data_IF_323469145309
#
_entry.id   IF_323469145309
#
_cell.length_a   1.000
_cell.length_b   1.000
_cell.length_c   1.000
_cell.angle_alpha   90.00
_cell.angle_beta   90.00
_cell.angle_gamma   90.00
#
_symmetry.space_group_name_H-M   'P 1'
#
loop_
_entity.id
_entity.type
_entity.pdbx_description
1 polymer ?
#
# COMPACT_ATOMS: atom_id res chain seq x y z
N UNK A 1 14.42 1.70 41.32
CA UNK A 1 15.30 0.68 41.60
C UNK A 1 14.54 0.25 40.16
N UNK A 2 14.60 0.03 39.13
CA UNK A 2 14.61 -1.18 38.49
C UNK A 2 15.60 -0.72 37.55
N UNK A 3 16.63 -1.65 37.74
CA UNK A 3 17.51 -2.38 36.47
C UNK A 3 17.19 -3.22 36.23
N UNK A 4 17.07 -3.82 34.72
CA UNK A 4 16.86 -4.59 34.29
C UNK A 4 17.10 -4.50 32.80
N UNK A 5 17.94 -4.76 32.64
CA UNK A 5 17.82 -4.74 30.17
C UNK A 5 17.18 -6.04 29.59
N UNK A 6 16.33 -5.49 29.00
CA UNK A 6 15.60 -6.09 27.91
C UNK A 6 16.23 -6.32 27.18
N UNK A 7 17.27 -7.29 26.79
CA UNK A 7 17.77 -8.01 26.00
C UNK A 7 18.10 -9.22 26.48
N UNK A 8 16.66 -10.18 26.15
CA UNK A 8 16.62 -11.74 26.09
C UNK A 8 15.39 -12.00 25.46
N UNK A 9 15.61 -12.01 24.15
CA UNK A 9 14.85 -12.80 22.81
C UNK A 9 14.82 -14.34 23.19
N UNK A 10 13.47 -14.91 23.57
CA UNK A 10 13.40 -16.35 24.07
C UNK A 10 13.82 -17.66 23.22
N UNK A 11 13.86 -18.67 23.58
CA UNK A 11 14.95 -19.51 22.89
C UNK A 11 13.14 -19.96 22.04
N UNK A 12 13.79 -19.73 20.40
CA UNK A 12 12.98 -20.24 19.67
C UNK A 12 12.24 -19.35 18.40
N UNK A 13 12.31 -18.00 18.64
CA UNK A 13 12.28 -17.17 17.91
C UNK A 13 13.37 -16.39 17.16
N UNK A 14 14.18 -17.22 16.47
CA UNK A 14 15.37 -17.22 15.64
C UNK A 14 14.92 -17.12 14.20
N UNK A 15 14.13 -16.12 13.76
CA UNK A 15 13.27 -15.64 12.45
C UNK A 15 12.68 -14.80 11.83
N UNK A 16 12.08 -13.69 13.00
CA UNK A 16 11.55 -12.50 12.85
C UNK A 16 12.10 -11.41 13.51
N UNK A 17 13.39 -11.50 13.92
CA UNK A 17 14.45 -10.05 14.14
C UNK A 17 15.17 -9.65 13.19
N UNK A 18 14.92 -7.80 12.75
CA UNK A 18 15.99 -7.11 12.13
C UNK A 18 16.83 -7.22 13.07
N UNK A 19 18.28 -7.55 12.81
CA UNK A 19 19.56 -7.77 13.58
C UNK A 19 19.76 -6.31 13.69
N UNK A 20 19.78 -6.39 14.81
CA UNK A 20 20.37 -5.02 15.25
C UNK A 20 22.02 -4.64 15.22
N UNK A 21 22.54 -5.67 14.99
CA UNK A 21 23.74 -6.29 15.15
C UNK A 21 25.07 -5.59 14.48
N UNK A 22 24.70 -5.02 13.01
CA UNK A 22 24.76 -4.70 11.63
C UNK A 22 25.10 -3.23 11.39
N UNK A 23 25.49 -2.24 12.06
CA UNK A 23 25.86 -1.27 11.52
C UNK A 23 27.30 -0.76 11.52
N UNK A 24 27.93 -1.06 10.12
CA UNK A 24 29.07 -0.81 10.33
C UNK A 24 28.98 0.60 10.07
N UNK A 25 30.33 1.23 11.01
CA UNK A 25 30.37 2.54 10.97
C UNK A 25 30.49 3.20 8.97
N UNK A 26 30.00 4.63 9.33
CA UNK A 26 30.54 5.70 7.71
C UNK A 26 30.21 5.27 6.93
N UNK A 27 29.59 5.14 6.04
CA UNK A 27 29.24 4.98 4.47
C UNK A 27 28.23 6.30 4.19
N UNK A 28 28.70 7.48 3.05
CA UNK A 28 28.24 8.52 3.01
C UNK A 28 27.02 8.02 2.30
N UNK A 29 25.86 8.76 2.42
CA UNK A 29 24.58 8.55 2.12
C UNK A 29 24.51 8.85 0.56
N UNK A 30 24.58 7.63 0.11
CA UNK A 30 23.99 7.53 -1.58
C UNK A 30 22.33 6.91 -1.57
N UNK A 31 21.76 7.14 -2.14
CA UNK A 31 20.31 6.10 -2.58
C UNK A 31 20.58 4.93 -2.21
N UNK A 32 21.74 4.52 -1.89
CA UNK A 32 21.39 3.01 -1.36
C UNK A 32 22.19 2.74 -0.38
N UNK A 33 21.78 2.97 0.80
CA UNK A 33 22.31 2.99 2.30
C UNK A 33 22.07 1.65 2.65
N UNK A 34 21.02 1.35 2.26
CA UNK A 34 20.30 -0.02 2.79
C UNK A 34 20.83 -1.29 1.85
N UNK A 35 20.74 -2.50 2.35
CA UNK A 35 20.74 -3.69 1.64
C UNK A 35 20.77 -3.36 0.63
N UNK A 36 21.81 -3.99 -0.28
CA UNK A 36 21.74 -4.32 -2.38
C UNK A 36 20.45 -4.86 -2.73
N UNK A 37 19.83 -5.75 -2.09
CA UNK A 37 18.35 -6.36 -2.28
C UNK A 37 17.44 -5.55 -2.09
N UNK A 38 17.11 -4.53 -1.85
CA UNK A 38 16.58 -3.33 -1.85
C UNK A 38 16.06 -2.46 -2.78
N UNK A 39 17.14 -2.17 -4.01
CA UNK A 39 17.33 -1.49 -5.12
C UNK A 39 18.23 -2.28 -6.12
N UNK A 40 18.85 -3.33 -6.04
CA UNK A 40 19.41 -4.28 -7.33
C UNK A 40 17.88 -5.17 -7.34
N UNK A 41 17.74 -5.38 -8.43
CA UNK A 41 16.43 -6.16 -8.69
C UNK A 41 16.95 -7.75 -9.05
N UNK A 42 17.99 -8.09 -9.63
CA UNK A 42 19.06 -9.38 -9.46
C UNK A 42 18.99 -10.12 -8.36
N UNK A 43 20.00 -9.12 -6.99
CA UNK A 43 19.76 -9.27 -5.73
C UNK A 43 18.66 -9.73 -5.05
N UNK A 44 18.01 -8.73 -4.88
CA UNK A 44 15.88 -9.10 -5.05
C UNK A 44 15.75 -10.69 -5.10
N UNK A 45 15.67 -10.64 -6.18
CA UNK A 45 15.17 -11.77 -7.16
C UNK A 45 15.97 -13.50 -6.32
N UNK A 46 17.17 -13.36 -6.15
CA UNK A 46 18.08 -14.08 -5.16
C UNK A 46 16.94 -14.13 -3.92
N UNK A 47 17.34 -13.45 -3.51
CA UNK A 47 16.42 -13.03 -1.88
C UNK A 47 14.98 -13.86 -2.04
N UNK A 48 14.45 -13.33 -2.73
CA UNK A 48 13.01 -14.25 -3.13
C UNK A 48 12.71 -15.39 -2.65
N UNK A 49 14.04 -15.85 -3.93
CA UNK A 49 14.63 -17.60 -3.63
C UNK A 49 14.91 -18.42 -2.25
N UNK A 50 15.27 -17.21 -1.34
CA UNK A 50 15.94 -17.83 -0.16
C UNK A 50 14.31 -17.59 0.44
N UNK A 51 13.77 -16.73 0.75
CA UNK A 51 12.40 -16.37 1.31
C UNK A 51 11.40 -17.15 1.09
N UNK A 52 11.67 -17.86 -0.55
CA UNK A 52 10.14 -18.78 -0.96
C UNK A 52 9.13 -17.80 -1.45
N UNK A 53 9.25 -16.99 -2.04
CA UNK A 53 8.46 -15.68 -2.07
C UNK A 53 8.48 -16.04 -3.93
N UNK A 54 7.01 -16.70 -4.34
CA UNK A 54 7.53 -16.66 -5.86
C UNK A 54 7.15 -15.02 -6.91
N UNK A 55 6.21 -14.36 -6.04
CA UNK A 55 5.77 -13.02 -6.34
C UNK A 55 6.00 -11.47 -5.67
N UNK A 56 6.48 -10.59 -5.65
CA UNK A 56 6.64 -9.63 -5.14
C UNK A 56 5.76 -7.86 -5.59
N UNK A 57 4.97 -7.27 -5.35
CA UNK A 57 3.99 -6.30 -5.60
C UNK A 57 4.85 -5.40 -5.42
N UNK A 58 5.63 -4.33 -6.16
CA UNK A 58 6.20 -3.36 -6.44
C UNK A 58 5.39 -2.07 -5.98
N UNK A 59 5.91 -1.30 -4.75
CA UNK A 59 6.00 0.04 -3.75
C UNK A 59 6.30 1.10 -3.88
N UNK A 60 6.09 2.11 -3.79
CA UNK A 60 7.17 3.11 -3.99
C UNK A 60 8.02 3.10 -2.77
N UNK A 61 8.93 4.18 -2.80
CA UNK A 61 9.82 4.60 -1.39
C UNK A 61 10.20 6.03 -2.00
N UNK A 62 10.45 5.69 -3.11
CA UNK A 62 11.76 7.19 -3.59
C UNK A 62 10.21 8.26 -3.87
N UNK A 63 9.37 7.74 -4.55
CA UNK A 63 8.41 9.31 -4.95
C UNK A 63 7.39 9.44 -3.40
N UNK A 64 8.00 8.65 -2.51
CA UNK A 64 7.04 8.63 -1.01
C UNK A 64 6.48 7.86 -0.81
N UNK A 65 5.87 7.27 0.46
CA UNK A 65 4.51 6.61 0.52
C UNK A 65 3.55 6.72 0.19
N UNK A 66 2.74 6.08 -1.12
CA UNK A 66 1.93 5.73 -2.09
C UNK A 66 2.00 7.15 -3.14
N UNK A 67 2.81 7.66 -3.03
CA UNK A 67 2.85 8.73 -4.39
C UNK A 67 3.06 10.26 -3.58
N UNK A 68 2.87 10.23 -2.56
CA UNK A 68 2.73 11.50 -1.62
C UNK A 68 3.91 12.33 -1.84
N UNK A 69 5.15 12.21 -2.25
CA UNK A 69 5.90 13.24 -3.17
C UNK A 69 5.68 14.22 -3.82
N UNK A 70 5.60 13.26 -5.22
CA UNK A 70 5.00 13.77 -6.33
C UNK A 70 3.44 14.77 -6.04
N UNK A 71 2.72 14.11 -5.22
CA UNK A 71 1.15 13.94 -5.31
C UNK A 71 1.19 15.96 -4.59
N UNK A 72 2.33 16.43 -4.13
CA UNK A 72 2.80 17.31 -3.07
C UNK A 72 3.03 18.18 -4.61
N UNK A 73 3.48 18.08 -5.88
CA UNK A 73 4.24 19.34 -7.02
C UNK A 73 2.94 20.20 -7.38
N UNK A 74 2.76 21.07 -7.64
CA UNK A 74 1.92 22.10 -8.60
C UNK A 74 2.05 22.14 -9.57
N UNK A 75 2.77 22.30 -9.91
CA UNK A 75 3.52 21.84 -11.60
C UNK A 75 3.20 20.59 -12.32
N UNK A 76 1.77 20.45 -12.52
CA UNK A 76 1.73 19.47 -13.30
C UNK A 76 2.44 18.45 -14.20
N UNK A 77 3.24 19.46 -14.92
CA UNK A 77 4.13 18.59 -16.20
C UNK A 77 5.57 17.89 -15.07
N UNK A 78 6.00 18.53 -14.34
CA UNK A 78 6.32 18.15 -13.11
C UNK A 78 6.36 16.73 -12.44
N UNK A 79 4.79 16.72 -12.11
CA UNK A 79 4.24 15.57 -11.60
C UNK A 79 4.09 15.10 -12.57
N UNK A 80 3.43 14.62 -13.77
CA UNK A 80 3.48 14.06 -14.93
C UNK A 80 4.78 13.09 -14.86
N UNK A 81 5.88 14.09 -15.15
CA UNK A 81 7.00 13.74 -15.76
C UNK A 81 7.45 12.55 -14.73
N UNK A 82 7.63 13.12 -13.26
CA UNK A 82 8.32 12.43 -12.25
C UNK A 82 7.49 10.97 -11.86
N UNK A 83 5.86 10.97 -12.34
CA UNK A 83 5.24 9.88 -12.27
C UNK A 83 5.75 8.92 -13.56
N UNK A 84 5.99 9.18 -14.69
CA UNK A 84 5.70 8.22 -15.90
C UNK A 84 7.42 8.01 -15.58
N UNK A 85 8.48 8.80 -15.36
CA UNK A 85 9.75 8.49 -14.76
C UNK A 85 9.59 7.21 -13.76
N UNK A 86 9.29 7.19 -12.51
CA UNK A 86 8.89 6.38 -12.24
C UNK A 86 8.38 4.74 -12.33
N UNK A 87 6.92 5.21 -13.03
CA UNK A 87 6.35 3.70 -14.34
C UNK A 87 7.12 3.23 -14.93
N UNK A 88 8.14 4.09 -15.45
CA UNK A 88 9.16 3.52 -16.65
C UNK A 88 10.07 2.63 -16.00
N UNK A 89 10.51 3.09 -15.28
CA UNK A 89 12.04 2.66 -14.31
C UNK A 89 11.27 1.08 -13.68
N UNK A 90 10.52 0.97 -13.08
CA UNK A 90 9.75 -0.13 -13.09
C UNK A 90 10.08 -1.36 -13.85
N UNK A 91 9.41 -1.06 -15.35
CA UNK A 91 9.21 -1.84 -16.36
C UNK A 91 10.16 -1.97 -16.72
N UNK A 92 11.67 -0.92 -16.82
CA UNK A 92 12.64 -1.40 -17.40
C UNK A 92 13.86 -1.76 -16.97
N UNK A 93 13.94 -1.57 -15.27
CA UNK A 93 14.33 -2.11 -14.28
C UNK A 93 14.38 -3.69 -13.61
N UNK A 94 13.18 -3.43 -13.00
CA UNK A 94 12.51 -4.81 -12.21
C UNK A 94 12.16 -5.59 -12.75
N UNK A 95 11.01 -5.04 -13.88
CA UNK A 95 10.10 -6.18 -14.78
C UNK A 95 11.10 -6.67 -15.90
N UNK A 96 11.83 -6.23 -16.25
CA UNK A 96 12.68 -6.24 -17.25
C UNK A 96 13.90 -7.89 -16.60
N UNK A 97 13.79 -7.96 -15.30
CA UNK A 97 15.07 -8.77 -15.04
C UNK A 97 14.14 -10.30 -14.23
N UNK A 98 12.84 -10.05 -14.51
CA UNK A 98 12.03 -10.77 -14.09
C UNK A 98 10.46 -10.76 -13.80
N UNK A 99 9.45 -11.72 -14.82
CA UNK A 99 8.59 -11.35 -14.77
C UNK A 99 7.26 -11.58 -13.24
N UNK A 100 8.02 -11.95 -12.29
CA UNK A 100 7.96 -12.36 -10.39
C UNK A 100 7.76 -10.78 -10.07
N UNK A 101 8.09 -9.96 -10.32
CA UNK A 101 7.90 -8.31 -10.09
C UNK A 101 6.64 -8.07 -10.56
N UNK A 102 5.99 -7.85 -10.00
CA UNK A 102 4.57 -7.27 -10.33
C UNK A 102 4.08 -5.56 -10.25
N UNK A 103 4.55 -4.81 -11.33
CA UNK A 103 4.22 -3.37 -11.27
C UNK A 103 3.25 -2.87 -10.82
N UNK A 104 3.75 -1.78 -9.85
CA UNK A 104 2.41 -0.63 -9.49
C UNK A 104 2.45 1.11 -10.14
N UNK A 105 1.53 1.21 -10.59
CA UNK A 105 1.55 2.53 -11.47
C UNK A 105 1.47 3.44 -10.53
N UNK A 106 2.08 4.89 -10.44
CA UNK A 106 1.67 6.10 -10.08
C UNK A 106 0.81 6.62 -10.79
N UNK A 107 0.34 7.30 -10.42
CA UNK A 107 -0.77 8.28 -11.40
C UNK A 107 -0.30 9.84 -10.97
N UNK A 108 -0.74 11.15 -11.52
CA UNK A 108 -0.92 11.97 -11.13
C UNK A 108 -2.14 12.58 -10.03
N UNK A 109 -2.02 13.14 -9.18
CA UNK A 109 -3.28 13.20 -8.33
C UNK A 109 -4.46 14.04 -8.97
N UNK A 110 -4.42 15.20 -9.55
CA UNK A 110 -5.30 15.96 -10.30
C UNK A 110 -4.58 16.86 -11.23
N UNK A 111 -5.24 17.17 -12.37
CA UNK A 111 -6.75 16.81 -12.48
C UNK A 111 -6.90 15.03 -13.01
N UNK A 112 -7.92 14.93 -13.08
CA UNK A 112 -8.39 13.41 -12.97
C UNK A 112 -8.59 13.03 -14.43
N UNK A 113 -8.09 13.82 -15.57
CA UNK A 113 -8.12 13.54 -16.67
C UNK A 113 -6.53 13.33 -17.03
N UNK A 114 -5.37 13.87 -16.06
CA UNK A 114 -3.93 13.61 -16.17
C UNK A 114 -4.15 12.05 -15.61
N UNK A 115 -4.96 11.85 -14.34
CA UNK A 115 -4.96 10.68 -13.67
C UNK A 115 -5.14 9.43 -14.59
N UNK A 116 -6.42 9.82 -15.57
CA UNK A 116 -6.27 8.39 -16.09
C UNK A 116 -5.75 8.29 -17.47
N UNK A 117 -5.19 9.60 -17.99
CA UNK A 117 -4.19 9.38 -19.24
C UNK A 117 -3.25 8.18 -18.62
N UNK A 118 -2.70 9.25 -17.58
CA UNK A 118 -1.35 8.08 -17.27
C UNK A 118 -1.67 6.59 -16.53
N UNK A 119 -2.90 5.92 -15.92
CA UNK A 119 -3.41 5.11 -15.67
C UNK A 119 -2.88 4.49 -16.75
N UNK A 120 -3.91 4.90 -18.52
CA UNK A 120 -4.20 3.58 -19.22
C UNK A 120 -2.68 3.46 -20.00
N UNK A 121 -1.61 4.61 -20.03
CA UNK A 121 -0.56 4.08 -20.52
C UNK A 121 0.21 3.34 -19.80
N UNK A 122 0.40 3.48 -18.32
CA UNK A 122 0.52 2.25 -17.65
C UNK A 122 0.24 0.99 -17.43
N UNK A 123 -0.91 0.76 -17.62
CA UNK A 123 -1.27 -0.47 -18.07
C UNK A 123 -1.06 -1.17 -19.48
N UNK A 124 -1.28 -0.54 -20.27
CA UNK A 124 -0.68 -0.82 -21.86
C UNK A 124 1.20 -1.16 -21.81
N UNK A 125 1.94 -0.42 -20.78
CA UNK A 125 3.18 -0.68 -20.28
C UNK A 125 3.50 -1.90 -19.70
N UNK A 126 2.61 -3.09 -18.93
CA UNK A 126 2.22 -4.11 -17.96
C UNK A 126 1.84 -4.17 -16.08
N UNK A 127 1.73 -2.46 -16.52
CA UNK A 127 1.56 -2.37 -14.86
C UNK A 127 0.18 -3.22 -14.34
N UNK A 128 0.27 -3.13 -13.21
CA UNK A 128 -0.89 -4.41 -12.63
C UNK A 128 -1.78 -3.94 -11.66
N UNK A 129 -1.72 -2.57 -10.97
CA UNK A 129 -2.50 -1.87 -10.52
C UNK A 129 -1.95 -0.31 -10.07
N UNK A 130 -2.90 0.35 -9.73
CA UNK A 130 -2.59 1.52 -9.40
C UNK A 130 -2.34 2.13 -7.56
N UNK A 131 -1.58 2.86 -7.32
CA UNK A 131 -1.35 3.37 -6.27
C UNK A 131 -1.79 4.60 -6.23
N UNK A 132 -2.83 4.61 -5.16
CA UNK A 132 -3.11 6.29 -4.92
C UNK A 132 -3.07 6.36 -3.37
N UNK A 133 -3.19 8.09 -3.81
CA UNK A 133 -3.13 8.73 -2.22
C UNK A 133 -4.45 8.25 -1.31
N UNK A 134 -4.73 7.97 -0.17
CA UNK A 134 -6.41 7.74 0.57
C UNK A 134 -6.86 9.14 0.75
N UNK A 135 -6.26 10.02 1.12
CA UNK A 135 -6.21 11.53 1.14
C UNK A 135 -5.80 12.51 0.27
N UNK A 136 -5.90 12.89 -1.20
CA UNK A 136 -5.46 13.55 -1.85
C UNK A 136 -5.86 15.01 -1.30
N UNK A 137 -6.86 15.52 -1.11
CA UNK A 137 -6.76 16.88 -0.55
C UNK A 137 -5.93 17.25 0.69
N UNK A 138 -5.20 16.25 1.21
CA UNK A 138 -4.24 16.44 2.33
C UNK A 138 -2.87 17.00 1.67
N UNK A 139 -2.70 16.28 0.15
CA UNK A 139 -1.09 16.86 -0.18
C UNK A 139 -1.11 17.99 -1.17
N UNK A 140 -2.74 18.77 -1.57
CA UNK A 140 -2.77 20.18 -2.29
C UNK A 140 -4.15 20.43 -2.56
N UNK A 141 -4.37 21.50 -2.85
CA UNK A 141 -6.08 21.76 -3.06
C UNK A 141 -6.72 21.39 -4.11
N UNK A 142 -7.64 20.57 -3.77
CA UNK A 142 -8.21 19.80 -4.77
C UNK A 142 -9.37 18.99 -4.32
N UNK A 143 -10.46 18.83 -5.04
CA UNK A 143 -11.67 18.20 -4.36
C UNK A 143 -11.64 16.97 -3.61
N UNK A 144 -12.60 16.83 -2.83
CA UNK A 144 -12.58 15.63 -1.86
C UNK A 144 -12.76 14.81 -2.99
N UNK A 145 -12.17 13.62 -2.35
CA UNK A 145 -11.88 11.96 -3.26
C UNK A 145 -13.40 11.09 -2.90
N UNK A 146 -14.45 12.23 -2.62
CA UNK A 146 -15.71 11.44 -2.76
C UNK A 146 -16.37 12.12 -3.68
N UNK A 147 -15.99 13.17 -3.98
CA UNK A 147 -16.85 14.06 -4.99
C UNK A 147 -16.71 13.51 -6.78
N UNK A 148 -17.88 13.80 -7.17
CA UNK A 148 -18.06 13.22 -8.67
C UNK A 148 -16.92 13.55 -9.59
N UNK A 149 -16.07 15.10 -9.14
CA UNK A 149 -14.66 15.02 -10.50
C UNK A 149 -13.93 13.47 -10.24
N UNK A 150 -13.83 13.02 -9.15
CA UNK A 150 -13.19 11.49 -8.87
C UNK A 150 -13.67 10.11 -10.31
N UNK A 151 -15.33 10.22 -9.97
CA UNK A 151 -15.62 9.53 -10.65
C UNK A 151 -14.86 8.58 -12.40
N UNK A 152 -14.58 9.35 -13.33
CA UNK A 152 -14.64 9.01 -14.17
C UNK A 152 -12.91 8.30 -13.62
N UNK A 153 -12.40 8.25 -12.57
CA UNK A 153 -11.10 7.76 -12.18
C UNK A 153 -11.69 6.16 -11.95
N UNK A 154 -12.53 6.66 -10.90
CA UNK A 154 -13.11 5.15 -10.79
C UNK A 154 -13.75 4.20 -11.62
N UNK A 155 -14.64 4.92 -12.11
CA UNK A 155 -14.95 4.02 -13.32
C UNK A 155 -13.97 3.32 -14.07
N UNK A 156 -13.19 3.95 -14.36
CA UNK A 156 -11.92 3.93 -15.52
C UNK A 156 -10.99 1.95 -14.50
N UNK A 157 -11.21 2.64 -13.06
CA UNK A 157 -10.31 1.51 -12.45
C UNK A 157 -11.36 0.70 -12.68
N UNK A 158 -12.67 0.65 -12.76
CA UNK A 158 -13.55 -0.70 -12.58
C UNK A 158 -13.80 -1.03 -14.10
N UNK A 159 -13.83 -0.31 -14.65
CA UNK A 159 -14.04 -1.09 -16.47
C UNK A 159 -12.43 -1.54 -16.70
N UNK A 160 -11.51 -1.73 -16.26
CA UNK A 160 -9.84 -2.31 -16.76
C UNK A 160 -9.74 -2.90 -15.66
N UNK A 161 -10.35 -3.03 -15.00
CA UNK A 161 -10.56 -4.19 -13.54
C UNK A 161 -8.91 -4.19 -12.95
N UNK A 162 -8.47 -2.67 -12.31
CA UNK A 162 -7.25 -2.63 -12.05
C UNK A 162 -7.60 -2.22 -10.61
N UNK A 163 -7.23 -2.90 -9.71
CA UNK A 163 -6.99 -2.14 -8.28
C UNK A 163 -6.68 -1.32 -8.18
N UNK A 164 -7.19 -0.54 -6.95
CA UNK A 164 -6.77 0.57 -6.03
C UNK A 164 -6.09 0.42 -5.09
N UNK A 165 -5.05 0.74 -5.03
CA UNK A 165 -3.82 0.07 -3.63
C UNK A 165 -3.59 1.44 -2.95
N UNK A 166 -4.09 1.49 -1.73
CA UNK A 166 -3.97 2.64 -0.64
C UNK A 166 -2.77 1.59 0.17
N UNK A 167 -1.66 3.03 0.85
CA UNK A 167 -0.91 2.17 1.88
C UNK A 167 -0.69 2.83 2.91
N UNK A 168 -0.89 1.99 4.20
CA UNK A 168 -1.06 2.50 5.40
C UNK A 168 0.25 3.67 5.62
N UNK A 169 -0.18 4.62 6.39
CA UNK A 169 0.80 6.13 6.41
C UNK A 169 1.12 6.40 5.34
N UNK A 170 0.55 6.32 4.05
CA UNK A 170 0.83 7.85 3.20
C UNK A 170 -0.14 8.61 4.05
N UNK A 171 -0.61 8.80 4.55
CA UNK A 171 -1.97 10.08 4.95
C UNK A 171 -1.51 10.40 6.46
N UNK A 172 -0.19 11.04 6.41
CA UNK A 172 0.15 11.60 7.79
C UNK A 172 -0.85 12.40 8.93
N UNK A 173 -1.62 13.25 8.45
CA UNK A 173 -3.02 13.86 8.81
C UNK A 173 -4.05 12.97 9.56
N UNK A 174 -3.96 11.45 9.27
CA UNK A 174 -4.89 10.79 9.82
C UNK A 174 -4.37 9.94 10.14
N UNK A 175 -2.94 9.89 10.82
CA UNK A 175 -2.13 9.29 11.59
C UNK A 175 -2.36 9.73 13.26
N UNK A 176 -2.15 9.16 14.12
CA UNK A 176 -2.40 9.21 15.43
C UNK A 176 -0.80 10.05 15.86
N UNK A 177 -0.56 11.32 16.12
CA UNK A 177 0.39 12.16 16.35
C UNK A 177 1.29 11.66 17.64
N UNK A 178 2.30 11.35 17.48
CA UNK A 178 3.33 11.13 19.12
C UNK A 178 2.93 11.78 20.07
N UNK A 179 2.99 11.20 21.24
CA UNK A 179 2.79 12.13 22.55
C UNK A 179 4.26 12.98 22.51
N UNK A 180 3.68 14.03 23.05
CA UNK A 180 4.74 15.15 23.05
C UNK A 180 5.87 14.78 23.86
N UNK A 181 6.96 15.27 23.77
CA UNK A 181 8.34 14.91 24.50
C UNK A 181 8.81 13.23 25.03
N UNK A 182 8.60 12.94 24.13
CA UNK A 182 8.76 11.38 23.49
C UNK A 182 10.29 11.30 22.80
N UNK A 183 11.69 10.23 23.39
CA UNK A 183 12.72 10.05 22.74
C UNK A 183 12.20 9.73 21.58
N UNK A 184 13.07 10.06 20.33
CA UNK A 184 12.81 9.40 18.73
C UNK A 184 12.88 7.94 19.13
N UNK A 185 13.40 7.20 19.66
CA UNK A 185 13.25 6.00 19.27
C UNK A 185 11.93 5.68 19.30
N UNK A 186 11.29 6.20 20.77
CA UNK A 186 10.63 5.84 21.65
C UNK A 186 8.75 5.85 20.33
N UNK A 187 8.89 7.45 19.76
CA UNK A 187 8.04 8.53 19.03
C UNK A 187 8.28 6.84 17.59
N UNK A 188 8.98 6.73 17.29
CA UNK A 188 9.35 5.79 15.88
C UNK A 188 8.57 4.81 16.22
N UNK A 189 8.91 3.91 16.67
CA UNK A 189 8.35 2.60 17.77
C UNK A 189 6.54 2.94 17.69
N UNK A 190 5.98 4.02 18.47
CA UNK A 190 4.29 4.13 18.72
C UNK A 190 3.96 4.18 17.33
N UNK A 191 4.76 5.61 16.20
CA UNK A 191 4.48 5.18 14.74
C UNK A 191 4.18 4.24 13.96
N UNK A 192 4.82 3.34 13.88
CA UNK A 192 5.27 1.90 13.53
C UNK A 192 3.83 1.25 14.21
N UNK A 193 3.56 1.10 15.37
CA UNK A 193 2.88 0.10 15.55
C UNK A 193 1.39 0.76 15.16
N UNK A 194 0.96 2.12 15.58
CA UNK A 194 -0.47 2.81 14.99
C UNK A 194 -0.58 2.95 13.43
N UNK A 195 0.40 2.98 12.49
CA UNK A 195 0.25 3.42 11.12
C UNK A 195 -0.67 2.78 10.62
N UNK A 196 -0.89 1.33 10.75
CA UNK A 196 -1.80 0.45 10.11
C UNK A 196 -3.18 0.91 10.53
N UNK A 197 -3.52 1.75 11.85
CA UNK A 197 -4.35 2.38 12.31
C UNK A 197 -5.59 3.67 10.93
N UNK A 198 -5.07 3.99 10.18
CA UNK A 198 -4.58 5.38 9.70
C UNK A 198 -5.81 4.40 8.31
N UNK A 199 -5.55 3.39 8.29
CA UNK A 199 -6.71 2.33 7.64
C UNK A 199 -8.38 2.37 7.80
N UNK A 200 -8.37 2.29 8.98
CA UNK A 200 -9.87 2.37 9.69
C UNK A 200 -10.58 3.49 8.91
N UNK A 201 -9.93 4.84 9.11
CA UNK A 201 -10.23 6.26 8.42
C UNK A 201 -10.89 6.04 7.17
N UNK A 202 -10.05 5.40 6.69
CA UNK A 202 -9.69 5.34 4.98
C UNK A 202 -11.22 4.05 4.43
N UNK A 203 -11.15 3.29 4.79
CA UNK A 203 -12.51 1.84 4.69
C UNK A 203 -14.12 2.66 5.43
N UNK A 204 -13.49 3.23 6.34
CA UNK A 204 -14.74 3.72 6.97
C UNK A 204 -15.28 5.12 5.72
N UNK A 205 -14.53 5.82 5.31
CA UNK A 205 -14.90 6.57 4.08
C UNK A 205 -15.47 5.50 2.87
N UNK A 206 -14.69 4.68 2.24
CA UNK A 206 -15.20 4.04 1.27
C UNK A 206 -16.62 3.13 1.72
N UNK A 207 -16.87 2.78 3.05
CA UNK A 207 -18.26 2.55 3.44
C UNK A 207 -19.52 3.46 3.49
N UNK A 208 -19.39 4.71 3.41
CA UNK A 208 -20.20 5.75 3.64
C UNK A 208 -20.04 6.43 2.07
N UNK A 209 -19.09 6.81 1.70
CA UNK A 209 -18.76 7.76 0.21
C UNK A 209 -19.81 7.37 -0.68
N UNK A 210 -20.75 6.30 -0.49
CA UNK A 210 -21.24 5.76 -2.03
C UNK A 210 -20.54 5.28 -3.17
N UNK A 211 -19.31 5.38 -3.31
CA UNK A 211 -17.80 4.87 -4.25
C UNK A 211 -18.45 3.96 -4.63
N UNK A 212 -18.16 2.61 -3.69
CA UNK A 212 -18.91 1.66 -3.96
C UNK A 212 -20.49 1.24 -4.09
N UNK A 213 -21.29 1.91 -4.14
CA UNK A 213 -22.18 2.00 -4.92
C UNK A 213 -22.36 2.36 -6.37
N UNK A 214 -21.95 3.24 -6.47
CA UNK A 214 -21.54 3.76 -8.02
C UNK A 214 -20.44 2.55 -8.74
N UNK A 215 -19.35 2.57 -8.21
CA UNK A 215 -18.60 1.25 -9.05
C UNK A 215 -18.60 -0.05 -7.87
N UNK A 216 -19.58 -0.85 -8.02
CA UNK A 216 -19.92 -2.27 -7.51
C UNK A 216 -18.70 -3.32 -7.73
N UNK A 217 -17.93 -3.54 -8.46
CA UNK A 217 -17.13 -3.91 -8.86
C UNK A 217 -15.48 -3.49 -8.97
N UNK A 218 -15.56 -2.34 -8.43
CA UNK A 218 -14.18 -1.95 -8.20
C UNK A 218 -13.55 -2.30 -7.32
N UNK A 219 -12.18 -3.09 -7.30
CA UNK A 219 -11.24 -3.44 -5.91
C UNK A 219 -10.26 -2.55 -5.57
N UNK A 220 -10.32 -2.70 -4.39
CA UNK A 220 -9.30 -1.58 -3.10
C UNK A 220 -8.45 -2.59 -2.18
N UNK A 221 -7.76 -2.06 -2.28
CA UNK A 221 -6.33 -3.28 -1.36
C UNK A 221 -5.77 -2.30 -0.82
N UNK A 222 -6.06 -2.50 0.46
CA UNK A 222 -5.02 -2.10 2.02
C UNK A 222 -3.50 -2.77 2.12
N UNK A 223 -3.06 -1.76 1.87
CA UNK A 223 -1.17 -2.75 1.68
C UNK A 223 -0.69 -1.80 3.58
N UNK A 224 0.06 -3.07 3.83
CA UNK A 224 1.11 -2.22 5.18
C UNK A 224 0.11 -2.21 6.31
N UNK A 225 -1.56 -2.90 6.27
CA UNK A 225 -2.69 -2.19 6.92
C UNK A 225 -3.09 -2.72 8.40
N UNK A 226 -2.54 -4.01 8.37
CA UNK A 226 -2.79 -5.08 9.34
C UNK A 226 -4.41 -5.60 8.76
N UNK A 227 -4.61 -6.53 9.64
CA UNK A 227 -6.46 -7.05 9.58
C UNK A 227 -7.21 -7.08 11.01
N UNK A 228 -6.31 -6.57 12.07
CA UNK A 228 -7.25 -6.88 13.07
C UNK A 228 -8.02 -5.53 13.58
N UNK A 229 -7.87 -4.28 12.57
CA UNK A 229 -9.44 -3.00 13.14
C UNK A 229 -10.65 -4.06 11.94
N UNK A 230 -10.45 -4.71 11.14
CA UNK A 230 -11.56 -5.42 10.22
C UNK A 230 -12.82 -5.67 11.27
N UNK A 231 -12.53 -6.18 12.33
CA UNK A 231 -13.89 -7.09 13.35
C UNK A 231 -14.35 -5.91 13.83
N UNK A 232 -13.18 -4.90 14.25
CA UNK A 232 -13.87 -3.52 14.80
C UNK A 232 -14.89 -3.09 14.16
N UNK A 233 -14.33 -2.35 12.41
CA UNK A 233 -15.04 -1.84 11.80
C UNK A 233 -16.40 -2.70 11.10
N UNK A 234 -16.11 -3.43 11.18
CA UNK A 234 -18.06 -4.27 10.90
C UNK A 234 -18.47 -4.49 12.63
N UNK A 235 -18.38 -4.15 13.30
CA UNK A 235 -18.82 -4.27 14.50
C UNK A 235 -19.44 -2.85 14.92
N UNK A 236 -18.94 -1.55 14.90
CA UNK A 236 -19.16 -0.47 15.02
C UNK A 236 -20.01 -0.13 13.48
N UNK A 237 -19.57 -0.51 12.60
CA UNK A 237 -20.74 -0.34 10.90
C UNK A 237 -22.02 -0.50 11.17
N UNK A 238 -22.36 -1.65 11.80
CA UNK A 238 -23.42 -2.02 11.99
C UNK A 238 -24.28 -1.51 13.32
N UNK A 239 -23.59 -1.21 14.03
CA UNK A 239 -23.99 -0.01 15.40
C UNK A 239 -24.28 1.05 14.81
N UNK A 240 -23.51 1.74 14.04
CA UNK A 240 -23.92 3.28 13.41
C UNK A 240 -25.45 2.53 12.03
N UNK A 241 -25.64 1.51 11.91
CA UNK A 241 -26.30 1.12 10.82
C UNK A 241 -27.34 1.66 11.39
N UNK A 242 -28.09 0.41 13.03
CA UNK A 242 -28.60 0.77 13.46
C UNK A 242 -29.36 2.33 13.90
N UNK A 243 -28.16 2.98 13.67
CA UNK A 243 -28.58 4.75 14.23
C UNK A 243 -29.06 5.25 12.93
N UNK A 244 -28.64 5.33 12.25
CA UNK A 244 -28.70 5.82 10.46
C UNK A 244 -30.32 4.94 10.17
N UNK A 245 -30.18 3.50 9.90
CA UNK A 245 -30.95 3.18 9.61
C UNK A 245 -32.54 3.79 9.78
N UNK A 246 -32.79 4.48 11.14
CA UNK A 246 -33.82 4.73 11.50
C UNK A 246 -34.20 6.38 10.48
N UNK A 247 -33.52 6.48 9.42
CA UNK A 247 -32.88 7.74 8.72
C UNK A 247 -33.06 7.69 7.10
N UNK A 248 -33.62 6.61 6.57
CA UNK A 248 -34.28 6.10 5.59
C UNK A 248 -33.32 6.07 3.99
N UNK A 249 -31.80 6.02 4.29
CA UNK A 249 -31.18 6.14 2.73
C UNK A 249 -30.38 4.86 2.71
N UNK A 250 -30.58 4.70 1.04
CA UNK A 250 -29.96 3.08 0.69
C UNK A 250 -29.06 2.58 0.83
N UNK A 251 -28.81 0.61 0.81
CA UNK A 251 -27.75 0.23 1.60
C UNK A 251 -26.77 -0.11 0.29
N UNK A 252 -25.60 -0.53 0.91
CA UNK A 252 -24.54 -0.86 0.57
C UNK A 252 -24.24 -2.60 0.65
N UNK A 253 -23.99 -3.22 0.17
CA UNK A 253 -23.74 -4.59 0.85
C UNK A 253 -21.68 -5.02 0.54
N UNK A 254 -21.14 -4.82 1.58
CA UNK A 254 -19.41 -5.01 1.47
C UNK A 254 -19.46 -6.63 2.07
N UNK A 255 -18.74 -7.19 1.13
CA UNK A 255 -18.64 -8.45 0.59
C UNK A 255 -17.39 -8.69 0.91
N UNK A 256 -16.76 -8.93 2.04
CA UNK A 256 -15.14 -9.05 2.50
C UNK A 256 -14.99 -10.79 2.42
N UNK A 257 -14.53 -10.55 0.91
CA UNK A 257 -13.17 -12.08 1.19
C UNK A 257 -12.33 -12.36 1.53
N UNK A 258 -12.36 -13.08 2.57
CA UNK A 258 -10.85 -13.48 2.70
C UNK A 258 -10.36 -14.67 1.95
N UNK A 259 -9.42 -14.63 0.89
CA UNK A 259 -8.95 -15.20 -0.23
C UNK A 259 -7.84 -15.80 0.83
N UNK A 260 -7.89 -17.05 0.89
CA UNK A 260 -6.50 -17.78 1.63
C UNK A 260 -5.70 -18.21 0.34
N UNK A 261 -4.36 -17.51 0.27
CA UNK A 261 -3.36 -17.87 -0.35
C UNK A 261 -3.06 -20.37 -0.26
N UNK A 262 -3.81 -20.43 -1.34
CA UNK A 262 -4.35 -21.65 -1.62
C UNK A 262 -2.74 -22.37 -1.99
N UNK A 263 -1.96 -23.11 -0.82
CA UNK A 263 -1.31 -23.71 -1.39
C UNK A 263 -1.69 -24.85 -1.95
N UNK A 264 -1.03 -25.07 -3.59
CA UNK A 264 -0.94 -26.15 -4.17
C UNK A 264 0.20 -27.29 -3.89
N UNK A 265 0.00 -27.97 -2.77
CA UNK A 265 1.11 -29.25 -3.01
C UNK A 265 0.91 -29.95 -3.84
N UNK A 266 1.33 -30.31 -5.39
CA UNK A 266 1.77 -30.85 -6.17
C UNK A 266 2.80 -32.02 -5.47
N UNK A 267 2.49 -33.12 -4.62
CA UNK A 267 3.43 -34.20 -4.57
C UNK A 267 3.04 -34.73 -5.63
N UNK A 268 3.83 -35.03 -6.69
CA UNK A 268 4.18 -35.63 -7.67
C UNK A 268 4.62 -37.60 -7.08
N UNK A 269 3.54 -37.73 -6.94
CA UNK A 269 3.40 -39.49 -6.76
C UNK A 269 4.31 -39.87 -8.27
N UNK A 270 5.85 -40.45 -8.11
CA UNK A 270 6.27 -41.32 -9.06
C UNK A 270 6.09 -42.93 -8.27
N UNK A 271 4.87 -43.63 -9.36
CA UNK A 271 4.74 -44.64 -9.64
C UNK A 271 5.31 -45.16 -10.54
N UNK A 272 6.41 -45.92 -10.24
CA UNK A 272 7.70 -46.33 -10.82
C UNK A 272 6.71 -48.09 -11.42
N UNK A 273 6.60 -48.61 -12.49
CA UNK A 273 6.66 -49.56 -13.28
C UNK A 273 7.37 -49.96 -14.45
N UNK A 274 8.06 -50.91 -14.27
CA UNK A 274 9.01 -51.32 -15.24
C UNK A 274 10.42 -51.31 -14.79
#
# INVERSE_FOLDING_TARGET
>A
MLDGGWAATPPGWRGLGWRSDARPESRAATLGGGPTTTYQPAERLQAMDVDRVDYSVLYPTVAGLAGKTFGRLTDLELEVACVQAYNDCLIEEWVHVSPRFIPQCLVPIWPVEATVKELRRALARGHRGVIFPAVPMHLREVPHINEPEYDPFWATCQELEVPVCFHAGASPQIQFPAYKDLSPGLAAALSALTRPVSSVQVVANFLYSRILMRFPTLKIVFTESSLGWGAYELETAEAVRCVQGNRGEGEAHLHVSLTPQRRETSVARHHGAG
#
